data_IF_346573192249
#
_entry.id   IF_346573192249
#
_cell.length_a   1.000
_cell.length_b   1.000
_cell.length_c   1.000
_cell.angle_alpha   90.00
_cell.angle_beta   90.00
_cell.angle_gamma   90.00
#
_symmetry.space_group_name_H-M   'P 1'
#
loop_
_entity.id
_entity.type
_entity.pdbx_description
1 polymer ?
#
# COMPACT_ATOMS: atom_id res chain seq x y z
N UNK A 1 38.70 12.95 -69.07
CA UNK A 1 38.37 12.88 -67.56
C UNK A 1 37.42 11.81 -67.60
N UNK A 2 37.82 10.77 -67.35
CA UNK A 2 36.83 9.89 -67.04
C UNK A 2 36.74 8.89 -65.88
N UNK A 3 35.91 8.90 -65.26
CA UNK A 3 36.02 8.91 -63.53
C UNK A 3 35.65 7.18 -63.13
N UNK A 4 36.31 6.87 -62.87
CA UNK A 4 35.56 5.92 -61.41
C UNK A 4 34.47 4.91 -62.18
N UNK A 5 34.54 2.93 -61.56
CA UNK A 5 35.56 3.05 -60.18
C UNK A 5 35.18 1.24 -60.41
N UNK A 6 36.08 0.41 -59.82
CA UNK A 6 36.29 -1.10 -59.54
C UNK A 6 35.21 -0.86 -58.76
N UNK A 7 34.34 -2.38 -59.17
CA UNK A 7 33.53 -3.05 -58.28
C UNK A 7 34.74 -4.04 -57.36
N UNK A 8 34.44 -3.20 -56.35
CA UNK A 8 35.82 -4.04 -55.43
C UNK A 8 34.71 -4.50 -53.71
N UNK A 9 34.66 -5.77 -53.55
CA UNK A 9 33.36 -6.30 -52.27
C UNK A 9 33.76 -5.82 -51.24
N UNK A 10 32.80 -5.43 -50.90
CA UNK A 10 33.10 -4.86 -49.49
C UNK A 10 31.50 -5.08 -48.59
N UNK A 11 31.70 -6.42 -47.94
CA UNK A 11 31.39 -6.96 -46.86
C UNK A 11 30.25 -6.03 -45.91
N UNK A 12 29.03 -5.94 -46.05
CA UNK A 12 28.25 -4.95 -45.08
C UNK A 12 27.77 -6.03 -44.04
N UNK A 13 29.03 -4.82 -43.39
CA UNK A 13 28.40 -5.95 -41.56
C UNK A 13 26.82 -5.86 -41.25
N UNK A 14 26.56 -7.15 -40.81
CA UNK A 14 25.63 -7.43 -39.96
C UNK A 14 25.97 -7.00 -38.51
N UNK A 15 25.54 -5.97 -38.02
CA UNK A 15 25.69 -5.52 -36.91
C UNK A 15 24.66 -6.51 -36.35
N UNK A 16 24.53 -7.10 -35.16
CA UNK A 16 24.17 -8.03 -33.64
C UNK A 16 23.61 -6.73 -33.02
N UNK A 17 22.29 -6.41 -33.27
CA UNK A 17 21.57 -5.70 -32.70
C UNK A 17 21.54 -6.09 -31.25
N UNK A 18 22.09 -5.11 -30.29
CA UNK A 18 22.52 -5.45 -29.02
C UNK A 18 21.11 -5.74 -28.25
N UNK A 19 20.88 -6.94 -28.33
CA UNK A 19 19.93 -8.10 -27.17
C UNK A 19 20.06 -6.86 -25.73
N UNK A 20 19.32 -5.59 -26.08
CA UNK A 20 18.71 -4.99 -24.23
C UNK A 20 18.04 -6.18 -23.85
N UNK A 21 19.15 -6.86 -23.11
CA UNK A 21 18.57 -7.39 -21.84
C UNK A 21 17.56 -6.10 -21.10
N UNK A 22 16.17 -6.00 -21.53
CA UNK A 22 15.37 -5.75 -20.77
C UNK A 22 15.15 -6.76 -19.64
N UNK A 23 16.11 -6.10 -18.57
CA UNK A 23 15.23 -7.34 -17.27
C UNK A 23 13.93 -7.04 -17.11
N UNK A 24 13.23 -7.40 -18.07
CA UNK A 24 11.93 -7.50 -17.56
C UNK A 24 12.03 -7.97 -16.43
N UNK A 25 11.53 -6.73 -15.35
CA UNK A 25 10.97 -6.96 -14.24
C UNK A 25 9.28 -7.79 -14.36
N UNK A 26 9.81 -9.20 -14.06
CA UNK A 26 8.24 -9.90 -14.11
C UNK A 26 7.51 -9.33 -13.26
N UNK A 27 6.47 -8.82 -13.75
CA UNK A 27 5.64 -8.40 -13.32
C UNK A 27 4.76 -9.33 -12.00
N UNK A 28 5.13 -10.48 -11.62
CA UNK A 28 4.71 -11.65 -10.86
C UNK A 28 4.70 -11.24 -9.48
N UNK A 29 5.40 -10.37 -9.10
CA UNK A 29 5.26 -9.68 -8.05
C UNK A 29 4.87 -8.46 -7.41
N UNK A 30 3.17 -8.34 -7.96
CA UNK A 30 2.81 -7.60 -7.36
C UNK A 30 2.63 -7.60 -5.77
N UNK A 31 3.19 -7.12 -4.95
CA UNK A 31 3.28 -7.02 -3.30
C UNK A 31 2.12 -7.26 -2.99
N UNK A 32 2.03 -9.09 -2.36
CA UNK A 32 0.52 -9.46 -2.30
C UNK A 32 -0.12 -8.59 -1.47
N UNK A 33 -1.46 -8.23 -1.50
CA UNK A 33 -2.23 -7.30 -0.79
C UNK A 33 -2.13 -7.09 0.66
N UNK A 34 -0.99 -6.74 1.21
CA UNK A 34 -0.88 -6.83 3.17
C UNK A 34 -2.21 -6.82 3.35
N UNK A 35 -2.39 -8.04 4.35
CA UNK A 35 -3.59 -8.29 4.80
C UNK A 35 -4.49 -7.00 5.37
N UNK A 36 -5.55 -6.56 4.68
CA UNK A 36 -6.10 -5.38 4.85
C UNK A 36 -6.53 -5.67 6.24
N UNK A 37 -6.12 -4.24 6.49
CA UNK A 37 -6.61 -4.64 8.24
C UNK A 37 -8.05 -4.58 8.39
N UNK A 38 -8.66 -5.58 9.10
CA UNK A 38 -9.92 -5.40 8.81
C UNK A 38 -10.49 -4.60 10.38
N UNK A 39 -11.33 -3.67 10.04
CA UNK A 39 -11.53 -2.82 11.01
C UNK A 39 -12.83 -3.45 12.14
N UNK A 40 -13.11 -3.16 13.05
CA UNK A 40 -14.12 -3.98 13.70
C UNK A 40 -15.30 -3.83 13.59
N UNK A 41 -16.45 -4.71 13.18
CA UNK A 41 -18.05 -4.24 13.12
C UNK A 41 -18.44 -3.14 13.38
N UNK A 42 -18.14 -2.92 15.01
CA UNK A 42 -18.60 -1.83 15.29
C UNK A 42 -18.31 -0.46 14.84
N UNK A 43 -16.93 0.01 14.04
CA UNK A 43 -16.65 1.19 13.68
C UNK A 43 -17.40 0.75 12.10
N UNK A 44 -17.04 -0.47 11.23
CA UNK A 44 -17.19 -0.05 9.51
C UNK A 44 -18.43 0.72 9.06
N UNK A 45 -19.29 0.72 9.60
CA UNK A 45 -20.43 1.79 8.97
C UNK A 45 -19.80 2.91 9.58
N UNK A 46 -19.49 3.47 10.49
CA UNK A 46 -18.75 4.89 10.82
C UNK A 46 -18.07 5.81 9.61
N UNK A 47 -17.23 4.88 9.04
CA UNK A 47 -16.00 5.45 8.07
C UNK A 47 -16.78 5.46 6.95
N UNK A 48 -17.92 4.44 6.56
CA UNK A 48 -18.43 4.53 5.45
C UNK A 48 -19.56 5.74 4.90
N UNK A 49 -20.21 6.14 6.35
CA UNK A 49 -20.94 7.37 6.63
C UNK A 49 -20.02 8.95 6.79
N UNK A 50 -20.83 9.71 5.46
CA UNK A 50 -20.20 11.12 5.71
C UNK A 50 -20.51 11.75 7.03
N UNK A 51 -19.87 12.43 7.34
CA UNK A 51 -20.39 13.60 8.84
C UNK A 51 -20.27 12.38 10.30
N UNK A 52 -20.01 10.73 10.24
CA UNK A 52 -19.90 10.40 11.24
C UNK A 52 -18.37 10.78 12.10
N UNK A 53 -18.12 11.80 11.64
CA UNK A 53 -16.62 11.99 12.66
C UNK A 53 -16.57 12.51 13.68
N UNK A 54 -17.53 13.12 14.82
CA UNK A 54 -17.74 13.26 15.96
C UNK A 54 -18.25 12.06 16.54
N UNK A 55 -18.66 11.04 16.03
CA UNK A 55 -19.36 9.68 16.66
C UNK A 55 -17.68 8.91 16.35
N UNK A 56 -16.99 9.17 15.83
CA UNK A 56 -15.85 8.57 15.70
C UNK A 56 -15.05 8.71 16.68
N UNK A 57 -15.05 9.94 17.14
CA UNK A 57 -14.20 10.46 18.23
C UNK A 57 -14.39 10.98 19.37
N UNK A 58 -15.89 10.60 19.41
CA UNK A 58 -16.75 9.51 20.52
C UNK A 58 -16.78 8.49 21.05
N UNK A 59 -16.52 7.53 20.01
CA UNK A 59 -15.70 6.21 19.75
C UNK A 59 -14.52 5.85 20.42
N UNK A 60 -13.66 6.52 19.66
CA UNK A 60 -11.99 6.66 20.15
C UNK A 60 -12.09 7.00 21.88
N UNK A 61 -12.32 8.29 22.37
CA UNK A 61 -12.48 8.17 23.34
C UNK A 61 -12.73 6.96 24.52
N UNK A 62 -13.85 6.68 23.96
CA UNK A 62 -14.35 5.57 24.88
C UNK A 62 -13.37 4.04 24.77
N UNK A 63 -13.14 4.08 23.67
CA UNK A 63 -11.92 3.18 23.30
C UNK A 63 -10.49 3.52 24.34
N UNK A 64 -10.30 4.19 24.59
CA UNK A 64 -9.11 4.95 25.07
C UNK A 64 -9.35 4.64 26.60
N UNK A 65 -10.24 4.51 26.89
CA UNK A 65 -10.81 4.65 28.44
C UNK A 65 -10.72 3.02 29.05
N UNK A 66 -10.77 2.10 27.92
CA UNK A 66 -11.59 0.46 27.89
C UNK A 66 -10.11 -0.12 27.99
N UNK A 67 -8.87 0.34 27.07
CA UNK A 67 -7.71 -0.04 26.91
C UNK A 67 -7.39 -0.78 28.35
N UNK A 68 -6.47 -0.36 29.12
CA UNK A 68 -6.24 -0.37 30.68
C UNK A 68 -7.30 -1.83 30.83
N UNK A 69 -8.59 -2.44 30.57
CA UNK A 69 -9.05 -3.10 30.91
C UNK A 69 -9.26 -4.36 30.19
N UNK A 70 -8.78 -4.36 29.12
CA UNK A 70 -8.53 -5.38 27.88
C UNK A 70 -7.75 -6.20 27.70
N UNK A 71 -7.74 -7.25 27.37
CA UNK A 71 -7.15 -8.60 26.86
C UNK A 71 -6.19 -8.08 25.53
N UNK A 72 -4.77 -9.34 25.78
CA UNK A 72 -3.57 -8.37 25.06
C UNK A 72 -4.40 -8.75 23.59
N UNK A 73 -4.77 -9.70 23.24
CA UNK A 73 -5.64 -9.99 21.75
C UNK A 73 -6.56 -8.51 21.67
N UNK A 74 -7.54 -8.64 22.75
CA UNK A 74 -8.29 -6.86 22.32
C UNK A 74 -7.68 -5.53 22.10
N UNK A 75 -6.13 -5.11 22.72
CA UNK A 75 -6.23 -4.29 23.33
C UNK A 75 -5.07 -4.13 21.80
N UNK A 76 -4.69 -5.28 21.27
CA UNK A 76 -3.67 -4.84 19.91
C UNK A 76 -5.06 -4.42 18.82
N UNK A 77 -6.27 -5.38 18.68
CA UNK A 77 -7.31 -4.96 17.67
C UNK A 77 -7.56 -3.32 18.06
N UNK A 78 -7.79 -3.51 19.49
CA UNK A 78 -8.29 -2.01 19.62
C UNK A 78 -7.40 -0.76 19.71
N UNK A 79 -6.10 -1.19 19.38
CA UNK A 79 -5.07 0.23 19.09
C UNK A 79 -5.38 0.13 17.85
N UNK A 80 -4.98 -0.78 16.77
CA UNK A 80 -5.08 -0.96 15.72
C UNK A 80 -6.86 0.28 15.29
N UNK A 81 -7.82 -0.15 15.75
CA UNK A 81 -8.84 0.26 15.61
C UNK A 81 -9.17 2.01 15.66
N UNK A 82 -8.64 1.75 16.90
CA UNK A 82 -8.18 3.28 17.15
C UNK A 82 -7.14 4.22 16.09
N UNK A 83 -6.22 3.44 15.57
CA UNK A 83 -5.47 4.18 14.61
C UNK A 83 -6.26 4.51 13.41
N UNK A 84 -6.63 3.68 13.24
CA UNK A 84 -7.70 3.10 11.48
C UNK A 84 -8.26 5.00 12.05
N UNK A 85 -9.37 4.99 12.54
CA UNK A 85 -10.35 6.11 12.98
C UNK A 85 -9.83 7.17 13.24
N UNK A 86 -8.89 7.44 13.98
CA UNK A 86 -7.99 8.76 14.14
C UNK A 86 -7.33 9.11 12.93
N UNK A 87 -6.78 8.12 11.72
CA UNK A 87 -6.44 8.21 10.48
C UNK A 87 -7.52 8.91 9.75
N UNK A 88 -9.04 9.08 9.50
CA UNK A 88 -9.56 8.86 9.16
C UNK A 88 -10.30 10.54 9.39
N UNK A 89 -10.10 10.48 10.97
CA UNK A 89 -10.21 11.85 11.49
C UNK A 89 -9.34 13.08 11.25
N UNK A 90 -8.18 12.36 11.20
CA UNK A 90 -6.89 13.11 10.45
C UNK A 90 -7.57 13.68 9.12
N UNK A 91 -8.23 13.20 8.08
CA UNK A 91 -8.51 13.38 6.52
C UNK A 91 -8.08 12.37 6.01
N UNK A 92 -7.15 11.30 6.68
CA UNK A 92 -6.31 10.52 5.83
C UNK A 92 -7.47 9.62 4.74
N UNK A 93 -6.68 9.39 3.51
CA UNK A 93 -7.67 8.23 2.94
C UNK A 93 -7.34 7.04 3.59
N UNK A 94 -8.83 6.19 3.25
CA UNK A 94 -8.63 5.09 4.06
C UNK A 94 -7.57 3.87 3.88
N UNK A 95 -6.87 3.96 2.33
CA UNK A 95 -5.73 3.23 2.20
C UNK A 95 -4.08 3.50 3.13
N UNK A 96 -3.88 5.02 3.37
CA UNK A 96 -3.42 5.14 4.90
C UNK A 96 -3.96 4.80 5.51
N UNK A 97 -5.02 4.95 5.98
CA UNK A 97 -5.58 4.34 7.35
C UNK A 97 -5.60 2.46 7.90
N UNK A 98 -5.97 2.23 6.55
CA UNK A 98 -5.48 0.58 6.55
C UNK A 98 -4.17 0.03 7.31
N UNK A 99 -2.70 1.05 5.84
CA UNK A 99 -1.85 0.81 6.32
C UNK A 99 -1.06 0.94 7.52
N UNK A 100 -1.36 2.19 8.22
CA UNK A 100 -1.27 2.55 9.69
C UNK A 100 -1.56 1.91 10.73
N UNK A 101 -3.14 1.23 10.45
CA UNK A 101 -3.78 0.21 11.61
C UNK A 101 -3.60 -1.35 11.33
N UNK A 102 -3.12 -1.63 10.25
CA UNK A 102 -2.44 -2.71 10.05
C UNK A 102 -1.17 -3.00 10.48
N UNK A 103 -0.06 -1.88 10.34
CA UNK A 103 1.09 -1.91 11.19
C UNK A 103 1.22 -2.26 12.73
N UNK A 104 0.32 -1.20 13.07
CA UNK A 104 -0.26 -1.46 14.81
C UNK A 104 -0.26 -2.95 14.96
N UNK A 105 -1.37 -3.43 14.16
CA UNK A 105 -1.88 -4.95 14.32
C UNK A 105 -0.84 -6.12 14.49
N UNK A 106 0.07 -5.91 13.56
CA UNK A 106 0.98 -6.43 13.22
C UNK A 106 2.45 -5.86 14.26
N UNK A 107 2.07 -5.15 14.74
CA UNK A 107 3.76 -4.83 15.59
C UNK A 107 3.52 -6.00 16.77
N UNK A 108 5.09 -5.98 17.12
CA UNK A 108 5.45 -6.85 18.53
C UNK A 108 4.99 -6.89 19.76
N UNK A 109 4.41 -7.60 20.18
CA UNK A 109 3.84 -7.28 21.86
C UNK A 109 5.15 -7.53 22.93
#
# INVERSE_FOLDING_TARGET
MNANYASDSSSSYSTPSPSSTFRTFSDDQAPSPLPQYTLSSDFAHLVDQPGMNVVIARKVAKLQDSLPNLSQSNLRQAKADMMYLLSILGGEDMDAAQSRAGTVFNAPL
#
